data_IF_292615870483
#
_entry.id   IF_292615870483
#
_cell.length_a   1.000
_cell.length_b   1.000
_cell.length_c   1.000
_cell.angle_alpha   90.00
_cell.angle_beta   90.00
_cell.angle_gamma   90.00
#
_symmetry.space_group_name_H-M   'P 1'
#
loop_
_entity.id
_entity.type
_entity.pdbx_description
1 polymer ?
#
# COMPACT_ATOMS: atom_id res chain seq x y z
N UNK A 1 2.30 -42.57 -19.08
CA UNK A 1 1.62 -40.86 -18.74
C UNK A 1 1.88 -40.35 -17.43
N UNK A 2 3.23 -39.99 -17.77
CA UNK A 2 3.95 -39.45 -16.05
C UNK A 2 2.88 -38.06 -15.38
N UNK A 3 2.21 -38.55 -14.29
CA UNK A 3 2.23 -37.85 -13.58
C UNK A 3 3.08 -36.51 -13.35
N UNK A 4 2.94 -35.63 -13.99
CA UNK A 4 3.72 -34.32 -13.61
C UNK A 4 3.76 -34.17 -12.25
N UNK A 5 4.26 -34.38 -11.14
CA UNK A 5 4.16 -33.44 -9.81
C UNK A 5 3.83 -32.44 -9.90
N UNK A 6 2.66 -31.93 -9.77
CA UNK A 6 2.34 -30.24 -9.61
C UNK A 6 3.08 -29.89 -8.20
N UNK A 7 4.28 -28.76 -8.53
CA UNK A 7 5.00 -28.28 -7.75
C UNK A 7 4.13 -27.25 -6.78
N UNK A 8 4.07 -27.98 -5.45
CA UNK A 8 2.90 -27.19 -4.40
C UNK A 8 3.96 -25.83 -3.91
N UNK A 9 3.46 -24.77 -3.95
CA UNK A 9 4.11 -23.45 -3.80
C UNK A 9 3.10 -23.69 -2.03
N UNK A 10 3.94 -22.79 -1.38
CA UNK A 10 3.67 -22.85 0.31
C UNK A 10 4.42 -21.57 0.80
N UNK A 11 3.52 -20.62 1.36
CA UNK A 11 3.54 -19.35 1.59
C UNK A 11 3.40 -19.04 3.19
N UNK A 12 4.23 -17.92 3.92
CA UNK A 12 3.66 -18.00 4.94
C UNK A 12 2.76 -16.70 5.24
N UNK A 13 1.76 -16.87 5.16
CA UNK A 13 0.72 -15.83 5.18
C UNK A 13 0.51 -14.85 6.62
N UNK A 14 1.08 -13.86 6.58
CA UNK A 14 1.19 -12.72 7.68
C UNK A 14 -0.33 -12.55 8.53
N UNK A 15 -1.31 -12.68 7.65
CA UNK A 15 -2.79 -12.73 8.32
C UNK A 15 -2.94 -14.23 9.03
N UNK A 16 -2.41 -15.13 8.78
CA UNK A 16 -2.84 -16.31 9.17
C UNK A 16 -1.60 -17.03 10.49
N UNK A 17 -0.54 -16.42 10.41
CA UNK A 17 0.39 -16.36 11.20
C UNK A 17 1.11 -17.68 10.88
N UNK A 18 0.93 -18.34 9.44
CA UNK A 18 1.26 -19.95 9.37
C UNK A 18 1.69 -19.97 7.81
N UNK A 19 2.83 -21.06 7.53
CA UNK A 19 2.99 -21.74 5.94
C UNK A 19 1.39 -21.94 5.70
N UNK A 20 1.16 -21.68 4.71
CA UNK A 20 -0.15 -22.38 4.12
C UNK A 20 -0.12 -22.87 2.70
N UNK A 21 -0.85 -23.65 2.08
CA UNK A 21 -0.67 -24.23 0.72
C UNK A 21 -1.01 -22.50 -0.09
N UNK A 22 -0.36 -22.66 -1.27
CA UNK A 22 -0.60 -21.22 -2.00
C UNK A 22 -1.84 -21.71 -3.19
N UNK A 23 -3.19 -21.76 -2.87
CA UNK A 23 -4.14 -21.84 -4.32
C UNK A 23 -4.93 -20.19 -4.49
N UNK A 24 -4.40 -20.42 -5.82
CA UNK A 24 -4.84 -18.81 -6.37
C UNK A 24 -6.34 -19.26 -6.99
N UNK A 25 -6.91 -17.75 -6.61
CA UNK A 25 -8.71 -17.39 -6.81
C UNK A 25 -8.38 -17.51 -8.53
N UNK A 26 -7.66 -17.63 -9.21
CA UNK A 26 -8.06 -17.80 -10.60
C UNK A 26 -6.33 -18.14 -11.48
N UNK A 27 -6.05 -19.97 -11.20
CA UNK A 27 -5.20 -20.38 -11.57
C UNK A 27 -4.24 -19.22 -13.22
N UNK A 28 -5.23 -18.92 -14.08
CA UNK A 28 -4.86 -17.98 -15.49
C UNK A 28 -4.63 -17.11 -14.99
N UNK A 29 -5.03 -16.47 -13.95
CA UNK A 29 -4.73 -14.62 -13.36
C UNK A 29 -4.53 -14.31 -11.35
N UNK A 30 -3.34 -15.22 -11.56
CA UNK A 30 -2.44 -14.64 -10.18
C UNK A 30 -2.20 -12.98 -10.12
N UNK A 31 -2.86 -12.50 -9.19
CA UNK A 31 -3.09 -11.11 -9.38
C UNK A 31 -1.91 -10.58 -7.88
N UNK A 32 -1.34 -10.00 -8.17
CA UNK A 32 -0.21 -9.40 -6.53
C UNK A 32 0.05 -8.32 -6.94
N UNK A 33 0.01 -7.33 -5.63
CA UNK A 33 0.02 -6.07 -5.34
C UNK A 33 1.47 -5.90 -4.47
N UNK A 34 2.08 -4.92 -4.88
CA UNK A 34 3.54 -4.77 -3.81
C UNK A 34 3.42 -3.49 -3.53
N UNK A 35 3.48 -3.15 -2.26
CA UNK A 35 3.54 -1.35 -2.06
C UNK A 35 5.20 -0.92 -2.49
N UNK A 36 4.83 0.00 -3.05
CA UNK A 36 6.20 0.66 -4.42
C UNK A 36 7.12 1.63 -3.06
N UNK A 37 7.94 2.12 -3.31
CA UNK A 37 8.28 3.76 -2.75
C UNK A 37 7.69 4.94 -2.71
N UNK A 38 7.68 5.36 -1.78
CA UNK A 38 7.77 7.08 -2.21
C UNK A 38 9.18 7.85 -2.99
N UNK A 39 8.81 8.68 -3.93
CA UNK A 39 9.45 8.72 -4.77
C UNK A 39 10.31 10.25 -4.17
N UNK A 40 11.00 10.56 -3.29
CA UNK A 40 11.60 11.73 -2.85
C UNK A 40 13.00 11.81 -3.25
N UNK A 41 13.63 10.45 -3.32
CA UNK A 41 15.19 10.99 -3.08
C UNK A 41 15.62 9.01 -3.51
N UNK A 42 16.74 9.11 -3.88
CA UNK A 42 17.44 7.40 -4.21
C UNK A 42 17.22 6.26 -3.26
N UNK A 43 16.72 5.29 -4.17
CA UNK A 43 16.41 4.04 -3.10
C UNK A 43 17.42 3.78 -2.53
N UNK A 44 17.42 3.11 -1.29
CA UNK A 44 18.37 2.63 -0.01
C UNK A 44 18.08 0.57 -0.21
N UNK A 45 18.84 -0.07 0.01
CA UNK A 45 19.21 -1.33 0.02
C UNK A 45 17.97 -2.17 0.79
N UNK A 46 17.38 -1.32 2.13
CA UNK A 46 15.93 -1.71 2.21
C UNK A 46 14.70 -1.55 1.37
N UNK A 47 14.93 -0.68 0.58
CA UNK A 47 14.13 -0.79 -0.61
C UNK A 47 14.23 -1.72 -1.59
N UNK A 48 15.25 -2.02 -1.93
CA UNK A 48 15.67 -2.94 -2.89
C UNK A 48 15.24 -4.51 -2.89
N UNK A 49 15.70 -4.84 -1.08
CA UNK A 49 15.29 -5.90 -0.76
C UNK A 49 13.87 -6.41 -1.15
N UNK A 50 12.88 -5.64 -0.63
CA UNK A 50 11.22 -5.80 -1.01
C UNK A 50 11.21 -6.52 -2.11
N UNK A 51 11.63 -5.71 -3.43
CA UNK A 51 11.43 -5.93 -4.62
C UNK A 51 12.28 -7.35 -5.15
N UNK A 52 13.53 -7.45 -4.49
CA UNK A 52 14.45 -8.52 -5.24
C UNK A 52 13.50 -9.65 -4.43
N UNK A 53 12.87 -10.05 -3.34
CA UNK A 53 11.85 -10.62 -2.76
C UNK A 53 10.57 -11.22 -3.32
N UNK A 54 10.06 -10.17 -3.76
CA UNK A 54 9.41 -10.42 -5.02
C UNK A 54 9.62 -10.57 -6.05
N UNK A 55 10.55 -9.91 -6.49
CA UNK A 55 10.92 -10.37 -7.85
C UNK A 55 11.14 -12.50 -8.13
N UNK A 56 11.47 -12.88 -7.23
CA UNK A 56 11.92 -14.00 -7.04
C UNK A 56 10.50 -14.97 -7.05
N UNK A 57 9.36 -14.60 -5.97
CA UNK A 57 8.04 -14.92 -6.14
C UNK A 57 7.72 -14.70 -7.55
N UNK A 58 7.48 -13.80 -8.07
CA UNK A 58 6.97 -13.49 -9.60
C UNK A 58 7.51 -14.12 -10.21
N UNK A 59 9.25 -14.67 -10.28
CA UNK A 59 9.27 -15.26 -11.09
C UNK A 59 9.13 -17.02 -11.04
N UNK A 60 8.96 -17.63 -9.69
CA UNK A 60 8.24 -18.42 -9.68
C UNK A 60 6.72 -18.74 -9.61
N UNK A 61 6.11 -17.89 -9.62
CA UNK A 61 4.60 -17.99 -9.93
C UNK A 61 4.51 -17.89 -11.54
N UNK A 62 5.02 -17.37 -12.59
CA UNK A 62 5.01 -17.18 -13.68
C UNK A 62 5.49 -18.57 -14.37
N UNK A 63 6.47 -19.25 -13.56
CA UNK A 63 7.41 -20.95 -14.20
C UNK A 63 5.98 -21.83 -13.35
N UNK A 64 5.30 -21.76 -12.44
CA UNK A 64 4.60 -22.61 -12.16
C UNK A 64 3.12 -22.56 -12.98
N UNK A 65 2.88 -21.21 -13.20
CA UNK A 65 1.35 -21.01 -13.62
C UNK A 65 1.30 -20.26 -15.58
N UNK A 66 2.74 -19.80 -15.59
CA UNK A 66 2.69 -19.30 -16.64
C UNK A 66 3.16 -17.94 -16.93
N UNK A 67 3.90 -17.53 -17.94
CA UNK A 67 4.07 -15.89 -17.79
C UNK A 67 2.99 -15.02 -17.83
N UNK A 68 2.02 -15.80 -18.88
CA UNK A 68 0.97 -14.78 -19.23
C UNK A 68 -0.12 -14.56 -18.17
N UNK A 69 0.04 -15.43 -16.73
CA UNK A 69 -1.18 -15.86 -15.88
C UNK A 69 -0.81 -15.28 -14.90
N UNK A 70 0.17 -14.49 -14.80
CA UNK A 70 0.53 -13.38 -13.67
C UNK A 70 0.81 -11.89 -14.06
N UNK A 71 -0.54 -11.15 -13.05
CA UNK A 71 -0.53 -9.71 -13.00
C UNK A 71 -0.02 -9.04 -11.67
N UNK A 72 1.12 -8.51 -11.58
CA UNK A 72 1.87 -7.78 -10.89
C UNK A 72 1.84 -6.80 -10.77
N UNK A 73 1.47 -5.72 -9.91
CA UNK A 73 1.74 -4.27 -9.69
C UNK A 73 2.35 -3.77 -8.64
N UNK A 74 3.06 -2.77 -8.71
CA UNK A 74 3.38 -1.98 -7.95
C UNK A 74 3.61 -0.74 -8.14
N UNK A 75 2.78 0.39 -7.08
CA UNK A 75 2.47 1.64 -7.27
C UNK A 75 3.94 2.53 -6.84
N UNK A 76 3.99 4.01 -7.52
CA UNK A 76 4.78 4.72 -6.74
C UNK A 76 3.95 5.93 -5.91
N UNK A 77 4.23 5.71 -5.02
CA UNK A 77 3.84 7.24 -4.28
C UNK A 77 4.49 8.75 -4.64
N UNK A 78 3.61 9.30 -5.36
CA UNK A 78 4.46 10.52 -6.08
C UNK A 78 3.57 11.59 -5.37
N UNK A 79 3.21 12.09 -4.38
CA UNK A 79 2.14 12.49 -3.65
C UNK A 79 2.51 12.26 -2.54
N UNK A 80 3.58 13.20 -1.37
CA UNK A 80 3.62 12.89 0.23
C UNK A 80 4.17 13.68 0.90
N UNK A 81 4.09 14.24 2.26
CA UNK A 81 4.42 14.91 2.55
C UNK A 81 6.22 15.09 2.73
N UNK A 82 6.94 14.20 2.79
CA UNK A 82 8.42 13.89 2.26
C UNK A 82 8.96 14.67 0.76
N UNK A 83 7.74 14.46 0.01
CA UNK A 83 8.42 14.76 -1.77
C UNK A 83 7.51 16.57 -1.48
N UNK A 84 6.45 16.90 -0.88
CA UNK A 84 6.27 18.16 -0.26
C UNK A 84 7.29 19.22 -0.13
N UNK A 85 8.17 18.68 1.29
CA UNK A 85 9.23 19.10 2.04
C UNK A 85 10.52 19.07 0.94
N UNK A 86 10.89 17.81 0.07
CA UNK A 86 11.99 18.25 -0.81
C UNK A 86 11.51 19.75 -1.81
N UNK A 87 10.42 19.53 -2.00
CA UNK A 87 9.56 20.46 -2.90
C UNK A 87 10.10 21.71 -2.80
N UNK A 88 9.97 22.37 -1.31
CA UNK A 88 9.92 23.67 -0.84
C UNK A 88 11.74 23.87 -0.54
N UNK A 89 12.24 22.90 0.10
CA UNK A 89 13.30 22.88 0.14
C UNK A 89 14.39 23.23 -1.26
N UNK A 90 13.90 22.89 -2.30
CA UNK A 90 14.68 22.74 -3.77
C UNK A 90 14.50 23.67 -4.38
N UNK A 91 13.05 24.41 -4.09
CA UNK A 91 12.35 25.05 -5.05
C UNK A 91 11.38 24.24 -6.53
N UNK A 92 12.29 22.65 -6.55
CA UNK A 92 11.83 22.18 -7.76
C UNK A 92 10.31 22.07 -7.54
N UNK A 93 9.20 21.56 -8.59
CA UNK A 93 8.08 20.68 -8.52
C UNK A 93 8.14 19.44 -8.19
N UNK A 94 6.54 18.81 -7.62
CA UNK A 94 6.51 17.89 -7.09
C UNK A 94 7.26 16.73 -8.46
N UNK A 95 6.63 17.09 -9.54
CA UNK A 95 6.56 16.30 -11.17
C UNK A 95 7.82 16.21 -11.36
N UNK A 96 8.90 17.07 -11.08
CA UNK A 96 10.31 17.16 -11.78
C UNK A 96 11.13 16.24 -10.22
N UNK A 97 10.59 16.50 -9.27
CA UNK A 97 11.80 15.41 -8.40
C UNK A 97 10.75 14.65 -8.42
N UNK A 98 9.80 13.81 -8.53
CA UNK A 98 9.38 12.18 -8.69
C UNK A 98 9.74 11.28 -10.25
N UNK A 99 9.65 12.30 -10.97
CA UNK A 99 10.27 11.76 -11.99
C UNK A 99 11.45 11.28 -12.30
N UNK A 100 12.19 12.82 -11.82
CA UNK A 100 14.03 11.73 -11.51
C UNK A 100 13.84 11.29 -10.49
N UNK A 101 13.14 10.66 -9.14
CA UNK A 101 13.75 9.83 -8.21
C UNK A 101 13.13 8.50 -8.82
N UNK A 102 12.19 8.52 -9.53
CA UNK A 102 11.65 7.06 -10.48
C UNK A 102 12.44 6.72 -11.24
N UNK A 103 12.85 7.78 -11.82
CA UNK A 103 13.94 7.08 -13.06
C UNK A 103 15.82 6.29 -12.32
N UNK A 104 15.42 7.08 -11.37
CA UNK A 104 16.81 6.29 -10.47
C UNK A 104 16.18 5.07 -10.08
N UNK A 105 15.14 5.32 -9.22
CA UNK A 105 14.49 3.83 -8.59
C UNK A 105 14.79 2.71 -9.81
N UNK A 106 14.04 2.70 -10.97
CA UNK A 106 13.66 1.82 -11.91
C UNK A 106 15.13 1.57 -12.76
N UNK A 107 15.73 2.45 -12.58
CA UNK A 107 17.51 2.07 -13.07
C UNK A 107 18.18 1.20 -12.17
N UNK A 108 17.94 1.45 -10.49
CA UNK A 108 18.72 0.60 -9.74
C UNK A 108 18.18 -0.54 -9.52
N UNK A 109 16.65 -0.65 -9.56
CA UNK A 109 16.24 -2.12 -9.48
C UNK A 109 16.10 -2.84 -10.89
N UNK A 110 16.77 -2.59 -12.21
CA UNK A 110 16.88 -2.99 -13.77
C UNK A 110 18.39 -3.83 -13.30
N UNK A 111 18.84 -2.87 -13.01
CA UNK A 111 20.70 -2.89 -12.27
C UNK A 111 20.67 -4.35 -11.99
N UNK A 112 19.74 -4.37 -10.18
CA UNK A 112 19.80 -5.45 -9.47
C UNK A 112 19.17 -7.20 -10.10
N UNK A 113 18.68 -6.45 -11.55
CA UNK A 113 18.22 -7.61 -12.18
C UNK A 113 16.03 -8.05 -12.30
N UNK A 114 15.94 -7.00 -11.50
CA UNK A 114 14.16 -7.27 -11.01
C UNK A 114 13.93 -7.20 -12.50
N UNK A 115 12.99 -7.57 -12.62
CA UNK A 115 11.62 -7.76 -13.84
C UNK A 115 10.94 -6.35 -13.34
N UNK A 116 10.11 -5.91 -14.75
CA UNK A 116 9.08 -4.96 -14.68
C UNK A 116 7.89 -5.48 -14.19
N UNK A 117 7.06 -5.00 -13.37
CA UNK A 117 5.66 -5.22 -12.96
C UNK A 117 4.65 -4.78 -14.06
N UNK A 118 3.64 -5.66 -13.93
CA UNK A 118 2.92 -5.53 -15.00
C UNK A 118 2.45 -3.94 -15.21
N UNK A 119 1.82 -3.45 -14.03
CA UNK A 119 1.24 -2.02 -14.56
C UNK A 119 2.41 -1.32 -12.51
N UNK A 120 2.47 -0.36 -12.86
CA UNK A 120 3.11 0.67 -12.52
C UNK A 120 2.40 2.01 -11.92
N UNK A 121 1.11 1.98 -11.05
CA UNK A 121 0.17 3.10 -11.06
C UNK A 121 0.54 4.09 -10.18
N UNK A 122 0.59 5.18 -10.77
CA UNK A 122 1.48 6.69 -9.82
C UNK A 122 -0.15 7.28 -9.10
N UNK A 123 0.36 7.19 -7.83
CA UNK A 123 -0.78 7.90 -6.58
C UNK A 123 -1.45 9.27 -7.29
N UNK A 124 -0.64 10.21 -7.94
CA UNK A 124 -1.66 11.27 -8.49
C UNK A 124 -2.06 10.95 -9.60
N UNK A 125 -2.10 9.92 -10.42
CA UNK A 125 -2.76 9.74 -11.40
C UNK A 125 -4.30 8.76 -10.91
N UNK A 126 -4.84 8.77 -9.92
CA UNK A 126 -5.56 8.27 -9.09
C UNK A 126 -6.71 8.83 -8.21
N UNK A 127 -6.71 9.65 -8.06
CA UNK A 127 -7.10 10.71 -7.46
C UNK A 127 -8.49 10.86 -7.69
N UNK A 128 -8.93 10.80 -8.58
CA UNK A 128 -10.39 10.36 -8.72
C UNK A 128 -10.82 9.30 -8.24
N UNK A 129 -10.21 7.88 -8.30
CA UNK A 129 -10.43 7.02 -7.72
C UNK A 129 -10.36 7.02 -6.08
N UNK A 130 -9.58 7.51 -5.66
CA UNK A 130 -9.78 7.82 -4.04
C UNK A 130 -10.89 8.79 -3.87
N UNK A 131 -10.96 9.59 -4.18
CA UNK A 131 -11.93 10.29 -3.98
C UNK A 131 -13.51 9.28 -3.86
N UNK A 132 -13.48 8.76 -5.31
CA UNK A 132 -15.07 7.59 -5.17
C UNK A 132 -14.88 7.18 -3.85
N UNK A 133 -13.70 6.24 -3.87
CA UNK A 133 -13.91 5.45 -2.46
C UNK A 133 -14.07 5.69 -1.32
N UNK A 134 -13.50 7.10 -1.61
CA UNK A 134 -13.67 8.05 -0.03
C UNK A 134 -15.31 8.53 -0.16
N UNK A 135 -16.02 8.63 -0.68
CA UNK A 135 -17.40 9.17 -0.99
C UNK A 135 -18.20 7.33 -0.75
N UNK A 136 -17.70 6.44 -1.13
CA UNK A 136 -18.72 5.36 -0.41
C UNK A 136 -18.39 4.77 0.97
N UNK A 137 -17.21 5.21 1.48
CA UNK A 137 -16.94 4.81 2.72
C UNK A 137 -18.00 5.19 4.10
N UNK A 138 -17.86 7.40 3.35
CA UNK A 138 -19.11 7.87 3.54
C UNK A 138 -20.41 7.67 4.11
N UNK A 139 -20.82 7.08 2.38
CA UNK A 139 -22.39 6.46 2.52
C UNK A 139 -22.42 5.54 3.31
N UNK A 140 -21.24 4.47 3.97
CA UNK A 140 -21.61 3.51 4.16
C UNK A 140 -20.93 3.67 5.88
N UNK A 141 -21.14 4.76 6.15
CA UNK A 141 -20.71 5.07 7.47
C UNK A 141 -19.19 4.57 8.21
N UNK A 142 -18.43 4.24 7.31
CA UNK A 142 -16.96 3.58 7.62
C UNK A 142 -16.14 5.06 7.88
N UNK A 143 -16.75 6.50 7.11
CA UNK A 143 -15.47 7.44 7.08
C UNK A 143 -16.57 8.99 7.26
N UNK A 144 -15.52 10.06 7.68
CA UNK A 144 -16.42 11.09 8.37
C UNK A 144 -15.85 12.25 7.41
N UNK A 145 -16.45 13.40 7.32
CA UNK A 145 -15.74 14.57 7.01
C UNK A 145 -15.87 15.39 8.70
N UNK A 146 -14.30 16.15 8.61
CA UNK A 146 -14.25 17.14 9.98
C UNK A 146 -13.18 17.93 9.39
N UNK A 147 -13.13 19.28 9.45
CA UNK A 147 -12.48 20.70 9.26
C UNK A 147 -11.87 20.16 7.91
N UNK A 148 -12.70 20.20 7.23
CA UNK A 148 -12.11 19.83 5.50
C UNK A 148 -11.31 18.46 5.26
N UNK A 149 -11.01 17.62 6.55
CA UNK A 149 -10.89 16.29 6.33
C UNK A 149 -11.39 15.32 6.12
N UNK A 150 -11.15 14.13 5.25
CA UNK A 150 -11.70 12.70 5.83
C UNK A 150 -11.59 11.79 6.63
N UNK A 151 -11.71 11.27 7.08
CA UNK A 151 -11.75 10.45 8.38
C UNK A 151 -11.97 9.57 8.16
N UNK A 152 -11.40 8.01 8.23
CA UNK A 152 -12.00 6.31 8.11
C UNK A 152 -12.12 6.26 9.78
N UNK A 153 -13.95 6.15 10.42
CA UNK A 153 -13.44 5.72 11.89
C UNK A 153 -13.19 4.55 11.96
N UNK A 154 -12.37 3.99 12.81
CA UNK A 154 -11.78 2.88 12.86
C UNK A 154 -12.78 1.77 13.75
N UNK A 155 -13.21 2.60 14.82
CA UNK A 155 -14.81 1.45 15.57
C UNK A 155 -15.58 1.41 14.37
N UNK A 156 -15.93 1.58 13.25
CA UNK A 156 -16.82 1.27 12.49
C UNK A 156 -16.58 -0.45 11.71
N UNK A 157 -15.16 -0.85 11.98
CA UNK A 157 -14.73 -1.95 11.44
C UNK A 157 -14.34 -2.64 12.53
N UNK A 158 -14.70 -3.94 13.01
CA UNK A 158 -15.17 -4.99 13.78
C UNK A 158 -13.77 -5.65 13.72
N UNK A 159 -12.99 -6.03 12.31
CA UNK A 159 -11.93 -6.70 12.21
C UNK A 159 -10.71 -5.82 12.03
N UNK A 160 -10.53 -4.73 12.54
CA UNK A 160 -9.61 -3.43 12.65
C UNK A 160 -8.50 -4.41 13.42
N UNK A 161 -6.79 -4.36 13.57
CA UNK A 161 -6.24 -4.95 13.94
C UNK A 161 -5.85 -6.55 13.62
N UNK A 162 -6.74 -7.20 12.68
CA UNK A 162 -6.12 -8.13 12.83
C UNK A 162 -5.17 -9.02 11.92
N UNK A 163 -4.46 -7.97 10.87
CA UNK A 163 -3.38 -7.93 10.28
C UNK A 163 -2.25 -8.34 10.95
N UNK A 164 -2.10 -7.46 11.69
CA UNK A 164 -1.31 -7.03 13.05
C UNK A 164 -1.44 -7.44 13.77
N UNK A 165 -2.14 -8.42 14.26
CA UNK A 165 -2.37 -8.63 15.83
C UNK A 165 -2.22 -7.82 17.01
N UNK A 166 -2.48 -6.58 16.67
CA UNK A 166 -2.66 -5.54 17.83
C UNK A 166 -4.10 -5.42 18.25
N UNK A 167 -4.45 -4.89 19.55
CA UNK A 167 -5.56 -4.81 20.20
C UNK A 167 -5.60 -3.19 20.16
N UNK A 168 -7.04 -2.66 19.96
CA UNK A 168 -7.06 -1.09 20.30
C UNK A 168 -6.34 -0.54 21.41
N UNK A 169 -6.32 -1.09 22.34
CA UNK A 169 -5.89 -0.79 23.64
C UNK A 169 -3.99 -0.72 23.67
N UNK A 170 -3.90 -1.29 22.95
CA UNK A 170 -2.37 -1.93 22.35
C UNK A 170 -1.34 -0.48 21.69
N UNK A 171 -2.67 -0.29 20.60
CA UNK A 171 -2.40 1.27 19.69
C UNK A 171 -2.67 2.59 20.96
N UNK A 172 -3.04 2.16 21.44
CA UNK A 172 -3.60 3.47 22.44
C UNK A 172 -2.54 3.84 23.36
N UNK A 173 -1.81 2.50 23.82
CA UNK A 173 -0.97 2.65 24.85
C UNK A 173 0.50 3.71 24.81
N UNK A 174 0.46 3.06 22.95
CA UNK A 174 1.57 3.37 22.46
C UNK A 174 1.50 5.39 21.70
N UNK A 175 0.20 5.68 21.55
CA UNK A 175 0.04 7.06 20.78
C UNK A 175 0.12 7.84 21.86
N UNK A 176 1.05 7.94 22.50
CA UNK A 176 1.13 9.36 23.61
C UNK A 176 1.23 10.38 22.36
N UNK A 177 0.60 10.77 22.15
CA UNK A 177 0.33 11.58 21.09
C UNK A 177 -0.98 12.55 21.23
N UNK A 178 -1.27 13.89 21.39
CA UNK A 178 -2.00 14.84 22.04
C UNK A 178 -3.15 14.46 20.36
N UNK A 179 -4.56 13.96 20.69
CA UNK A 179 -5.64 13.65 19.38
C UNK A 179 -6.08 15.12 18.81
N UNK A 180 -5.40 15.10 17.23
CA UNK A 180 -5.57 16.04 17.05
C UNK A 180 -7.16 16.41 17.12
N UNK A 181 -7.90 17.62 17.07
CA UNK A 181 -9.35 18.26 17.32
C UNK A 181 -10.36 17.55 16.38
N UNK A 182 -10.14 16.98 14.97
CA UNK A 182 -10.88 17.05 14.04
C UNK A 182 -11.01 15.40 14.18
N UNK A 183 -10.20 14.61 14.89
CA UNK A 183 -10.74 13.30 15.17
C UNK A 183 -11.59 13.04 16.41
N UNK A 184 -12.67 11.85 15.98
CA UNK A 184 -13.74 11.79 17.07
C UNK A 184 -12.68 10.65 17.69
N UNK A 185 -11.96 9.36 17.46
CA UNK A 185 -11.16 8.73 18.17
C UNK A 185 -9.59 9.16 17.62
N UNK A 186 -8.60 8.73 18.40
CA UNK A 186 -7.18 8.54 18.00
C UNK A 186 -6.48 8.28 16.96
N UNK A 187 -7.19 6.85 17.16
CA UNK A 187 -7.24 6.16 15.89
C UNK A 187 -7.67 6.44 14.70
N UNK A 188 -8.54 6.94 14.51
CA UNK A 188 -9.27 7.23 13.28
C UNK A 188 -8.16 8.13 12.16
N UNK A 189 -8.17 7.97 10.77
CA UNK A 189 -7.32 8.23 10.42
C UNK A 189 -7.02 8.78 8.46
N UNK A 190 -6.70 9.67 8.63
CA UNK A 190 -6.83 10.40 7.25
C UNK A 190 -7.24 9.89 5.97
N UNK A 191 -7.90 9.96 5.42
CA UNK A 191 -8.47 9.82 4.20
C UNK A 191 -8.14 10.70 3.13
N UNK A 192 -8.37 11.79 3.39
CA UNK A 192 -8.38 13.04 2.71
C UNK A 192 -7.85 13.99 3.71
N UNK A 193 -7.02 15.00 3.19
CA UNK A 193 -6.60 16.67 4.33
C UNK A 193 -6.59 17.16 2.94
N UNK A 194 -6.80 18.69 3.99
CA UNK A 194 -6.84 19.99 2.97
C UNK A 194 -5.55 20.47 2.70
N UNK A 195 -5.41 21.30 1.66
CA UNK A 195 -3.77 21.07 0.91
C UNK A 195 -4.07 23.30 0.81
N UNK A 196 -3.08 23.61 1.23
CA UNK A 196 -2.81 25.10 0.99
C UNK A 196 -2.21 25.49 -0.37
N UNK A 197 -2.13 26.54 -0.81
CA UNK A 197 -2.30 26.56 -2.29
C UNK A 197 -1.03 26.72 -2.83
N UNK A 198 0.27 26.60 -1.96
CA UNK A 198 1.40 26.36 -2.11
C UNK A 198 1.70 24.53 -2.03
N UNK A 199 0.90 24.10 -1.94
CA UNK A 199 1.33 22.24 -1.77
C UNK A 199 0.43 21.77 -2.95
N UNK A 200 0.52 20.88 -3.46
CA UNK A 200 -0.14 20.13 -4.72
C UNK A 200 -1.81 19.51 -4.04
N UNK A 201 -2.68 19.80 -4.80
CA UNK A 201 -3.79 19.81 -4.43
C UNK A 201 -5.32 19.26 -5.30
N UNK A 202 -6.50 18.84 -5.07
CA UNK A 202 -7.31 18.56 -6.36
C UNK A 202 -8.57 18.88 -5.21
N UNK A 203 -9.35 19.61 -6.91
CA UNK A 203 -10.75 19.43 -5.99
C UNK A 203 -11.55 18.23 -5.50
N UNK A 204 -12.43 17.85 -4.26
CA UNK A 204 -12.91 17.01 -3.93
C UNK A 204 -14.11 17.65 -3.14
N UNK A 205 -15.30 16.84 -3.27
CA UNK A 205 -16.54 17.29 -2.21
C UNK A 205 -16.23 18.00 -1.07
N UNK A 206 -15.25 17.36 -0.71
CA UNK A 206 -14.68 18.20 0.94
C UNK A 206 -13.62 19.39 0.91
N UNK A 207 -13.57 20.24 0.08
CA UNK A 207 -12.74 20.66 -0.57
C UNK A 207 -11.37 20.92 -1.56
N UNK A 208 -10.49 21.56 -1.80
CA UNK A 208 -9.10 21.57 -2.10
C UNK A 208 -8.22 20.77 -0.84
N UNK A 209 -7.71 19.68 -1.65
CA UNK A 209 -7.06 18.52 -1.07
C UNK A 209 -6.28 17.55 -1.54
N UNK A 210 -5.87 16.79 -0.41
CA UNK A 210 -5.17 15.56 -1.16
C UNK A 210 -5.35 13.99 -0.45
N UNK A 211 -5.01 13.43 -0.58
CA UNK A 211 -5.44 11.94 -0.64
C UNK A 211 -4.35 12.10 1.02
N UNK A 212 -4.94 10.62 1.90
CA UNK A 212 -4.22 10.20 3.11
C UNK A 212 -3.22 9.12 1.99
N UNK A 213 -2.17 8.58 3.04
CA UNK A 213 -1.11 7.59 2.46
C UNK A 213 -2.00 6.22 2.28
N UNK A 214 -2.87 5.75 2.78
CA UNK A 214 -2.87 4.43 2.31
C UNK A 214 -4.14 4.30 1.66
N UNK A 215 -5.20 5.85 1.53
CA UNK A 215 -6.27 5.32 0.30
C UNK A 215 -5.79 5.19 -0.96
N UNK A 216 -4.55 5.37 -1.25
CA UNK A 216 -3.87 5.23 -2.81
C UNK A 216 -3.38 3.90 -3.31
N UNK A 217 -3.44 2.93 -2.26
CA UNK A 217 -2.98 1.76 -2.70
C UNK A 217 -4.25 0.68 -2.38
N UNK A 218 -5.35 1.40 -1.82
CA UNK A 218 -6.75 0.47 -1.65
C UNK A 218 -6.93 0.94 -2.49
N UNK A 219 -7.46 2.24 -3.67
CA UNK A 219 -7.84 2.57 -4.45
C UNK A 219 -7.29 1.82 -6.14
N UNK A 220 -6.11 2.28 -6.21
CA UNK A 220 -4.96 1.42 -7.12
C UNK A 220 -5.12 -0.07 -7.52
N UNK A 221 -5.07 -1.01 -6.31
CA UNK A 221 -5.67 -2.06 -6.61
C UNK A 221 -7.00 -2.88 -7.04
N UNK A 222 -8.05 -1.56 -6.41
CA UNK A 222 -8.97 -2.55 -6.53
C UNK A 222 -8.94 -1.73 -7.97
N UNK A 223 -8.78 -0.60 -9.03
CA UNK A 223 -9.07 -0.59 -10.13
C UNK A 223 -8.45 -1.99 -11.29
N UNK A 224 -7.10 -2.30 -10.84
CA UNK A 224 -5.79 -2.61 -11.40
C UNK A 224 -6.47 -4.08 -11.33
N UNK A 225 -6.75 -4.64 -10.17
CA UNK A 225 -6.93 -6.24 -9.55
C UNK A 225 -8.62 -6.74 -8.92
N UNK A 226 -8.76 -5.74 -8.96
CA UNK A 226 -10.42 -6.06 -8.78
C UNK A 226 -10.48 -5.79 -7.36
N UNK A 227 -11.95 -6.58 -6.59
CA UNK A 227 -12.07 -5.97 -4.91
C UNK A 227 -11.10 -7.20 -4.38
N UNK A 228 -11.29 -8.44 -4.99
CA UNK A 228 -10.46 -9.24 -4.06
C UNK A 228 -9.10 -10.11 -5.03
N UNK A 229 -8.11 -10.02 -4.96
CA UNK A 229 -6.64 -10.58 -5.30
C UNK A 229 -6.04 -12.02 -4.21
N UNK A 230 -4.86 -12.01 -5.12
CA UNK A 230 -4.10 -13.01 -4.39
C UNK A 230 -3.57 -13.19 -3.41
N UNK A 231 -2.21 -11.79 -3.76
CA UNK A 231 -0.81 -11.48 -3.01
C UNK A 231 -1.05 -10.09 -2.44
N UNK A 232 -0.71 -9.89 -1.84
CA UNK A 232 -0.92 -8.27 -1.07
C UNK A 232 0.76 -8.14 -0.25
N UNK A 233 1.15 -7.54 -0.89
CA UNK A 233 3.50 -7.39 -0.34
C UNK A 233 3.72 -6.11 0.57
N UNK A 234 4.75 -6.32 1.03
CA UNK A 234 5.28 -5.02 1.44
C UNK A 234 6.61 -5.38 2.36
N UNK A 235 7.03 -4.61 3.32
CA UNK A 235 7.90 -4.57 4.20
C UNK A 235 7.88 -4.87 5.54
N UNK A 236 7.86 -5.52 6.77
CA UNK A 236 7.16 -5.33 7.64
C UNK A 236 6.76 -4.32 8.66
N UNK A 237 7.41 -2.68 8.23
CA UNK A 237 7.15 -1.64 8.87
C UNK A 237 5.57 -1.29 7.69
N UNK A 238 5.48 -1.98 7.18
CA UNK A 238 4.42 -1.77 6.55
C UNK A 238 2.72 -2.57 7.10
N UNK A 239 2.79 -3.35 7.80
CA UNK A 239 2.09 -4.58 7.98
C UNK A 239 0.88 -3.69 9.36
N UNK A 240 1.45 -2.60 9.92
CA UNK A 240 0.88 -1.35 10.57
C UNK A 240 1.68 -0.40 10.87
N UNK A 241 0.71 0.91 10.37
CA UNK A 241 -0.63 1.22 10.50
C UNK A 241 -0.94 0.74 8.92
N UNK A 242 -0.06 0.78 7.67
CA UNK A 242 -0.55 1.09 6.14
C UNK A 242 -1.26 -0.39 6.05
N UNK A 243 -0.83 -1.53 5.74
CA UNK A 243 -1.95 -2.42 4.91
C UNK A 243 -3.10 -2.51 6.26
N UNK A 244 -3.20 -2.65 6.89
CA UNK A 244 -4.27 -3.07 8.40
C UNK A 244 -5.52 -1.47 7.64
N UNK A 245 -5.13 -0.64 7.54
CA UNK A 245 -5.58 0.63 7.16
C UNK A 245 -6.29 0.62 5.70
N UNK A 246 -5.26 -0.66 4.86
CA UNK A 246 -5.75 -0.84 3.30
C UNK A 246 -6.77 -1.65 3.12
N UNK A 247 -6.87 -2.94 4.08
CA UNK A 247 -7.61 -3.88 4.57
C UNK A 247 -8.95 -3.38 4.87
N UNK A 248 -8.94 -2.10 5.90
CA UNK A 248 -10.31 -1.74 6.86
C UNK A 248 -11.08 -1.09 5.40
N UNK A 249 -9.83 -0.25 4.67
CA UNK A 249 -10.90 0.89 3.47
C UNK A 249 -11.36 -0.15 2.54
N UNK A 250 -10.81 -1.45 1.92
CA UNK A 250 -11.18 -1.75 0.81
C UNK A 250 -12.08 -2.76 1.21
N UNK A 251 -12.34 -3.69 2.52
CA UNK A 251 -13.15 -4.21 2.95
C UNK A 251 -14.40 -3.52 3.51
N UNK A 252 -14.65 -2.36 3.83
CA UNK A 252 -15.67 -1.73 3.91
C UNK A 252 -16.23 -0.85 2.88
N UNK A 253 -15.24 -0.76 1.93
CA UNK A 253 -16.17 0.10 0.56
C UNK A 253 -16.56 -1.40 0.08
N UNK A 254 -16.22 -2.35 0.33
CA UNK A 254 -16.63 -3.69 -0.57
C UNK A 254 -16.87 -5.07 0.73
N UNK A 255 -17.94 -4.59 1.00
CA UNK A 255 -18.40 -5.85 2.29
C UNK A 255 -18.22 -7.39 2.30
N UNK A 256 -18.09 -7.71 0.93
CA UNK A 256 -17.64 -9.15 0.37
C UNK A 256 -16.78 -9.43 0.12
N UNK A 257 -15.84 -8.40 -0.12
CA UNK A 257 -14.13 -8.55 -0.23
C UNK A 257 -13.36 -9.25 0.79
N UNK A 258 -12.15 -10.03 0.14
CA UNK A 258 -11.00 -10.41 1.31
C UNK A 258 -10.29 -9.57 0.99
N UNK A 259 -9.95 -8.57 0.14
CA UNK A 259 -8.78 -7.68 -0.27
C UNK A 259 -7.97 -8.60 -0.65
N UNK A 260 -7.35 -9.14 -0.22
CA UNK A 260 -5.88 -10.12 -0.38
C UNK A 260 -5.86 -11.44 0.71
N UNK A 261 -5.75 -12.72 -0.17
CA UNK A 261 -6.12 -13.94 -0.12
C UNK A 261 -4.43 -14.23 0.66
N UNK A 262 -3.44 -13.66 0.65
CA UNK A 262 -2.46 -13.90 1.34
C UNK A 262 -1.44 -12.48 1.32
N UNK A 263 -0.94 -12.68 2.86
CA UNK A 263 0.09 -11.06 2.98
C UNK A 263 1.16 -11.03 3.36
N UNK A 264 2.54 -11.16 2.35
CA UNK A 264 3.69 -11.18 2.78
C UNK A 264 4.31 -9.87 2.70
N UNK A 265 5.30 -10.51 3.89
CA UNK A 265 6.18 -9.23 4.80
C UNK A 265 7.52 -9.60 4.78
N UNK A 266 8.51 -8.69 3.85
CA UNK A 266 9.65 -8.89 4.40
C UNK A 266 10.08 -8.16 5.80
N UNK A 267 11.35 -8.96 6.44
CA UNK A 267 11.91 -8.53 7.38
C UNK A 267 12.78 -7.34 6.77
N UNK A 268 12.77 -6.32 7.83
CA UNK A 268 14.25 -5.25 7.89
C UNK A 268 15.34 -5.40 7.71
N UNK A 269 16.37 -4.60 7.09
CA UNK A 269 17.48 -4.85 7.30
C UNK A 269 18.23 -4.22 7.76
N UNK A 270 18.92 -5.16 8.69
CA UNK A 270 19.81 -4.37 9.55
C UNK A 270 21.65 -4.14 9.47
N UNK A 271 22.35 -2.96 9.68
CA UNK A 271 23.21 -2.43 9.38
C UNK A 271 24.11 -2.24 10.80
N UNK A 272 24.81 -3.28 11.09
CA UNK A 272 25.79 -2.76 12.46
C UNK A 272 24.58 -3.18 13.46
N UNK A 273 23.95 -4.01 13.81
CA UNK A 273 22.63 -4.56 14.30
C UNK A 273 21.18 -3.02 14.51
N UNK A 274 21.53 -2.06 13.80
CA UNK A 274 20.44 -1.21 14.09
C UNK A 274 19.79 -0.92 12.85
N UNK A 275 18.47 -0.94 12.28
CA UNK A 275 17.44 -0.90 11.16
C UNK A 275 17.63 0.11 10.19
N UNK A 276 17.87 -0.28 9.07
CA UNK A 276 18.33 0.91 8.13
C UNK A 276 17.26 1.74 7.31
N UNK A 277 16.85 2.59 7.94
CA UNK A 277 16.13 3.66 7.89
C UNK A 277 16.47 5.03 7.55
N UNK A 278 15.99 5.90 6.62
CA UNK A 278 15.81 6.98 6.46
C UNK A 278 16.21 8.01 7.46
N UNK A 279 15.45 7.76 8.22
CA UNK A 279 14.79 8.33 9.34
C UNK A 279 16.02 7.69 10.49
#
# INVERSE_FOLDING_TARGET
>A
MGRKLMTTLSLHNTLARAKQLFVPLDPQNIRIYLCGPTVYDRAHLGNARNVIMFDVLFRVLRKLYGEAHVTYVRNFTDIDDKINAKASETGRSIAEITQETTAWYLQDMADLGNLDPTHMPRATAYVPQMIQMIENLINAEHAYAAEGHVLFAVDSYADYGRLSGRTIDDMLAGARVEVAPYKRNPMDFVLWKPSSGDQPGWQSPWGFGRPGWHIECSAMSLDLLGESFDIHGGGNDLTFPHHENEIAQSCCAHPKSQFAQVWLHNEMLQVDGKKMSKS
#
